data_IF_118709612544
#
_entry.id   IF_118709612544
#
_cell.length_a   1.000
_cell.length_b   1.000
_cell.length_c   1.000
_cell.angle_alpha   90.00
_cell.angle_beta   90.00
_cell.angle_gamma   90.00
#
_symmetry.space_group_name_H-M   'P 1'
#
loop_
_entity.id
_entity.type
_entity.pdbx_description
1 polymer ?
#
# COMPACT_ATOMS: atom_id res chain seq x y z
N UNK A 1 -19.78 17.23 -31.57
CA UNK A 1 -18.13 17.61 -32.55
C UNK A 1 -16.97 16.90 -31.66
N UNK A 2 -16.43 16.17 -32.87
CA UNK A 2 -15.32 15.75 -32.16
C UNK A 2 -14.20 16.13 -32.97
N UNK A 3 -13.33 17.01 -32.11
CA UNK A 3 -12.26 17.71 -32.45
C UNK A 3 -11.43 16.94 -32.48
N UNK A 4 -10.21 16.76 -33.74
CA UNK A 4 -9.28 15.39 -33.73
C UNK A 4 -8.19 16.12 -33.11
N UNK A 5 -7.52 17.11 -32.80
CA UNK A 5 -6.33 17.76 -32.12
C UNK A 5 -6.75 18.71 -31.79
N UNK A 6 -6.64 19.24 -30.63
CA UNK A 6 -6.56 20.24 -29.77
C UNK A 6 -5.11 20.80 -28.96
N UNK A 7 -4.66 22.01 -29.45
CA UNK A 7 -3.56 22.54 -28.40
C UNK A 7 -3.87 23.75 -28.11
N UNK A 8 -3.66 23.73 -26.66
CA UNK A 8 -3.60 24.66 -26.11
C UNK A 8 -2.55 25.32 -25.03
N UNK A 9 -1.98 26.40 -25.52
CA UNK A 9 0.01 26.85 -25.01
C UNK A 9 -0.30 27.95 -23.79
N UNK A 10 0.03 28.61 -23.52
CA UNK A 10 -0.11 30.08 -22.73
C UNK A 10 -0.65 30.19 -21.39
N UNK A 11 -1.68 31.18 -21.03
CA UNK A 11 -2.25 31.12 -19.99
C UNK A 11 -3.94 31.03 -20.49
N UNK A 12 -4.61 29.54 -20.55
CA UNK A 12 -5.85 29.85 -20.51
C UNK A 12 -6.79 29.82 -18.84
N UNK A 13 -7.67 30.06 -18.93
CA UNK A 13 -9.05 30.54 -18.06
C UNK A 13 -10.19 30.21 -18.31
N UNK A 14 -10.49 29.17 -17.60
CA UNK A 14 -12.21 29.13 -17.97
C UNK A 14 -13.20 28.87 -17.12
N UNK A 15 -14.45 28.93 -16.73
CA UNK A 15 -15.58 28.76 -15.58
C UNK A 15 -15.21 27.21 -15.57
N UNK A 16 -15.90 26.57 -17.26
CA UNK A 16 -16.18 25.61 -17.07
C UNK A 16 -15.64 25.22 -18.97
N UNK A 17 -15.42 24.12 -18.71
CA UNK A 17 -15.01 23.45 -20.16
C UNK A 17 -15.33 21.77 -20.05
N UNK A 18 -15.74 21.75 -21.39
CA UNK A 18 -16.59 20.74 -22.02
C UNK A 18 -15.45 20.12 -23.27
N UNK A 19 -14.88 19.03 -23.57
CA UNK A 19 -14.26 18.73 -24.84
C UNK A 19 -14.51 17.10 -24.43
N UNK A 20 -14.64 17.14 -26.04
CA UNK A 20 -14.64 15.48 -26.65
C UNK A 20 -13.55 15.75 -27.78
N UNK A 21 -12.25 15.15 -27.83
CA UNK A 21 -11.18 15.04 -28.69
C UNK A 21 -10.27 13.93 -29.01
N UNK A 22 -9.83 13.42 -30.06
CA UNK A 22 -8.90 11.91 -30.03
C UNK A 22 -7.52 12.57 -28.97
N UNK A 23 -6.97 14.30 -29.55
CA UNK A 23 -5.81 14.37 -29.07
C UNK A 23 -6.00 15.68 -28.47
N UNK A 24 -5.52 15.75 -27.21
CA UNK A 24 -5.23 17.04 -26.30
C UNK A 24 -4.06 17.53 -25.66
N UNK A 25 -3.16 18.43 -26.75
CA UNK A 25 -2.07 19.09 -25.87
C UNK A 25 -2.37 20.59 -24.74
N UNK A 26 -1.99 20.44 -23.46
CA UNK A 26 -2.46 21.60 -22.59
C UNK A 26 -0.55 21.95 -22.52
N UNK A 27 -0.20 22.93 -22.82
CA UNK A 27 1.12 23.71 -22.22
C UNK A 27 0.52 24.70 -21.63
N UNK A 28 1.60 25.49 -20.39
CA UNK A 28 1.73 26.65 -19.82
C UNK A 28 0.82 26.25 -18.25
N UNK A 29 -0.23 27.91 -17.97
CA UNK A 29 -1.31 27.70 -17.06
C UNK A 29 -2.08 27.55 -17.37
N UNK A 30 -3.21 26.57 -17.13
CA UNK A 30 -4.40 26.43 -17.22
C UNK A 30 -5.22 26.31 -15.91
N UNK A 31 -6.15 27.13 -16.01
CA UNK A 31 -7.06 27.29 -14.82
C UNK A 31 -8.65 26.96 -15.21
N UNK A 32 -9.39 25.77 -14.45
CA UNK A 32 -10.52 25.64 -14.74
C UNK A 32 -11.36 25.59 -13.63
N UNK A 33 -12.29 25.96 -13.55
CA UNK A 33 -13.64 26.14 -12.12
C UNK A 33 -13.98 24.63 -12.44
N UNK A 34 -14.98 24.20 -13.40
CA UNK A 34 -14.62 22.78 -13.76
C UNK A 34 -14.49 22.52 -15.33
N UNK A 35 -14.07 20.87 -15.37
CA UNK A 35 -13.07 20.56 -16.29
C UNK A 35 -13.73 18.67 -16.68
N UNK A 36 -14.51 18.87 -17.69
CA UNK A 36 -15.14 17.63 -18.09
C UNK A 36 -14.43 17.14 -19.50
N UNK A 37 -13.91 15.64 -19.74
CA UNK A 37 -12.96 16.05 -21.22
C UNK A 37 -12.99 14.02 -21.16
N UNK A 38 -13.55 13.85 -22.54
CA UNK A 38 -13.30 12.65 -23.11
C UNK A 38 -12.55 12.92 -24.19
N UNK A 39 -11.20 11.97 -24.02
CA UNK A 39 -10.14 12.33 -24.91
C UNK A 39 -9.59 11.05 -25.03
N UNK A 40 -8.88 10.40 -26.50
CA UNK A 40 -8.23 9.17 -26.49
C UNK A 40 -6.73 9.50 -26.15
N UNK A 41 -5.52 10.67 -26.28
CA UNK A 41 -4.79 10.79 -25.68
C UNK A 41 -4.22 12.18 -24.87
N UNK A 42 -3.88 12.40 -23.72
CA UNK A 42 -4.12 13.65 -22.95
C UNK A 42 -2.62 13.63 -22.75
N UNK A 43 -2.07 15.00 -22.94
CA UNK A 43 -0.59 15.74 -22.50
C UNK A 43 -0.70 16.92 -22.20
N UNK A 44 -0.46 16.73 -20.44
CA UNK A 44 -0.74 18.29 -19.91
C UNK A 44 0.75 18.18 -19.38
N UNK A 45 1.26 19.81 -19.78
CA UNK A 45 2.54 19.97 -18.99
C UNK A 45 2.68 21.70 -18.71
N UNK A 46 3.17 21.76 -17.47
CA UNK A 46 3.04 22.89 -16.84
C UNK A 46 2.26 23.20 -15.75
N UNK A 47 1.58 24.08 -15.27
CA UNK A 47 0.36 24.14 -14.07
C UNK A 47 -0.68 24.33 -14.38
N UNK A 48 -1.70 22.81 -14.31
CA UNK A 48 -3.02 23.05 -14.31
C UNK A 48 -3.68 22.85 -12.80
N UNK A 49 -4.52 23.88 -12.79
CA UNK A 49 -5.51 24.53 -11.57
C UNK A 49 -6.81 24.12 -11.82
N UNK A 50 -7.89 23.15 -11.34
CA UNK A 50 -9.03 22.63 -11.57
C UNK A 50 -9.69 23.09 -10.56
N UNK A 51 -11.18 23.58 -10.04
CA UNK A 51 -11.43 23.08 -9.01
C UNK A 51 -12.69 21.82 -8.77
N UNK A 52 -13.62 21.14 -10.32
CA UNK A 52 -13.69 19.83 -10.51
C UNK A 52 -12.71 19.74 -11.57
N UNK A 53 -12.70 18.04 -11.60
CA UNK A 53 -12.05 17.39 -12.96
C UNK A 53 -12.65 16.13 -13.14
N UNK A 54 -13.12 15.95 -14.13
CA UNK A 54 -13.62 14.55 -14.82
C UNK A 54 -13.02 14.29 -16.09
N UNK A 55 -12.59 13.16 -16.03
CA UNK A 55 -11.43 12.55 -17.43
C UNK A 55 -12.07 11.49 -17.32
N UNK A 56 -12.32 11.00 -19.12
CA UNK A 56 -12.10 9.60 -19.25
C UNK A 56 -11.06 9.54 -20.31
N UNK A 57 -9.83 8.90 -20.56
CA UNK A 57 -8.77 8.44 -21.42
C UNK A 57 -8.23 7.45 -21.39
N UNK A 58 -7.49 7.13 -22.66
CA UNK A 58 -6.91 5.90 -23.07
C UNK A 58 -5.63 6.44 -22.59
N UNK A 59 -4.81 7.17 -23.03
CA UNK A 59 -3.56 7.17 -22.27
C UNK A 59 -3.31 8.76 -21.85
N UNK A 60 -3.25 9.00 -20.54
CA UNK A 60 -2.41 10.26 -19.59
C UNK A 60 -1.11 10.70 -19.58
N UNK A 61 -0.66 11.76 -20.18
CA UNK A 61 0.71 12.09 -19.49
C UNK A 61 0.59 13.46 -18.83
N UNK A 62 1.10 13.17 -17.35
CA UNK A 62 1.09 14.31 -16.78
C UNK A 62 1.88 14.81 -16.48
N UNK A 63 2.82 15.97 -16.75
CA UNK A 63 4.28 16.64 -16.21
C UNK A 63 4.00 18.23 -15.72
N UNK A 64 4.50 18.55 -14.15
CA UNK A 64 4.40 19.41 -13.76
C UNK A 64 3.94 19.70 -12.33
N UNK A 65 2.74 20.48 -12.48
CA UNK A 65 1.62 20.93 -10.88
C UNK A 65 0.91 20.79 -11.22
N UNK A 66 -0.03 19.78 -10.57
CA UNK A 66 -1.78 19.81 -10.88
C UNK A 66 -2.00 19.69 -9.77
N UNK A 67 -3.27 20.79 -9.85
CA UNK A 67 -4.04 20.93 -8.47
C UNK A 67 -5.12 20.65 -8.33
N UNK A 68 -6.36 19.74 -7.72
CA UNK A 68 -7.69 19.96 -7.95
C UNK A 68 -8.50 19.76 -6.80
N UNK A 69 -9.55 20.33 -6.35
CA UNK A 69 -10.45 20.17 -5.23
C UNK A 69 -10.75 18.62 -5.21
N UNK A 70 -11.66 18.55 -6.36
CA UNK A 70 -11.92 17.00 -6.69
C UNK A 70 -11.75 16.76 -8.52
N UNK A 71 -10.90 15.12 -8.10
CA UNK A 71 -10.44 14.71 -9.84
C UNK A 71 -10.89 13.25 -9.71
N UNK A 72 -11.66 13.19 -10.62
CA UNK A 72 -12.52 11.35 -11.00
C UNK A 72 -11.83 11.85 -12.42
N UNK A 73 -11.18 9.81 -12.30
CA UNK A 73 -10.47 9.47 -13.61
C UNK A 73 -11.07 8.16 -13.89
N UNK A 74 -10.77 7.96 -15.19
CA UNK A 74 -10.62 6.15 -15.54
C UNK A 74 -10.07 6.64 -16.69
N UNK A 75 -8.59 5.95 -16.56
CA UNK A 75 -7.56 5.66 -18.02
C UNK A 75 -7.30 4.54 -18.01
N UNK A 76 -6.98 4.27 -19.09
CA UNK A 76 -5.93 2.86 -19.31
C UNK A 76 -4.65 3.45 -19.15
N UNK A 77 -3.76 3.82 -19.58
CA UNK A 77 -2.86 4.07 -19.02
C UNK A 77 -2.48 5.49 -18.46
N UNK A 78 -1.93 5.71 -17.39
CA UNK A 78 -1.60 7.01 -16.66
C UNK A 78 -0.21 7.04 -16.45
N UNK A 79 0.64 8.12 -16.84
CA UNK A 79 2.00 8.63 -16.42
C UNK A 79 1.79 10.01 -15.96
N UNK A 80 2.70 9.94 -14.42
CA UNK A 80 2.49 10.72 -13.64
C UNK A 80 3.94 11.41 -13.07
N UNK A 81 4.49 12.14 -13.94
CA UNK A 81 5.91 13.10 -13.47
C UNK A 81 5.78 14.29 -13.01
N UNK A 82 5.64 14.54 -11.75
CA UNK A 82 5.65 15.65 -11.20
C UNK A 82 4.92 16.12 -9.75
N UNK A 83 4.29 17.50 -9.27
CA UNK A 83 3.32 17.44 -8.54
C UNK A 83 1.91 17.08 -8.42
N UNK A 84 1.45 15.92 -7.43
CA UNK A 84 -0.24 16.12 -8.06
C UNK A 84 -0.48 16.06 -6.51
N UNK A 85 -1.75 17.57 -6.37
CA UNK A 85 -2.43 17.79 -5.00
C UNK A 85 -3.84 17.69 -5.46
N UNK A 86 -4.42 16.93 -4.54
CA UNK A 86 -5.84 17.03 -5.00
C UNK A 86 -6.55 16.69 -3.46
N UNK A 87 -7.98 17.74 -3.11
CA UNK A 87 -8.58 16.86 -1.78
C UNK A 87 -8.95 16.04 -2.06
N UNK A 88 -9.87 15.70 -2.83
CA UNK A 88 -10.58 13.95 -2.95
C UNK A 88 -9.76 13.95 -4.54
N UNK A 89 -9.43 12.52 -4.35
CA UNK A 89 -9.26 11.57 -5.61
C UNK A 89 -9.70 10.41 -5.87
N UNK A 90 -10.25 10.15 -7.00
CA UNK A 90 -10.93 8.86 -7.36
C UNK A 90 -10.40 8.31 -8.56
N UNK A 91 -9.95 7.42 -8.50
CA UNK A 91 -9.58 7.09 -9.77
C UNK A 91 -9.82 5.21 -10.34
N UNK A 92 -9.68 4.65 -11.71
CA UNK A 92 -9.95 3.64 -12.12
C UNK A 92 -8.89 4.09 -13.55
N UNK A 93 -7.98 2.52 -12.84
CA UNK A 93 -6.98 3.03 -14.06
C UNK A 93 -6.40 1.55 -14.17
N UNK A 94 -6.05 0.80 -15.47
CA UNK A 94 -5.32 -0.25 -15.85
C UNK A 94 -3.73 -0.20 -15.24
N UNK A 95 -3.00 1.06 -16.05
CA UNK A 95 -1.68 0.42 -15.65
C UNK A 95 -1.27 2.34 -15.02
N UNK A 96 -0.99 2.23 -13.44
CA UNK A 96 -0.68 3.75 -13.00
C UNK A 96 0.93 3.89 -12.61
N UNK A 97 1.42 4.57 -13.19
CA UNK A 97 3.00 4.89 -12.93
C UNK A 97 3.15 6.32 -12.13
N UNK A 98 3.54 6.85 -11.11
CA UNK A 98 3.46 7.54 -10.21
C UNK A 98 5.36 8.15 -9.80
N UNK A 99 5.98 8.75 -10.57
CA UNK A 99 7.44 8.97 -10.73
C UNK A 99 7.51 10.26 -9.03
N UNK A 100 7.20 11.14 -9.16
CA UNK A 100 7.39 12.22 -7.91
C UNK A 100 6.34 12.32 -6.73
N UNK A 101 5.37 13.06 -6.70
CA UNK A 101 4.89 13.78 -4.99
C UNK A 101 3.69 13.64 -5.65
N UNK A 102 2.90 12.90 -5.05
CA UNK A 102 1.28 12.99 -5.24
C UNK A 102 0.65 12.94 -3.50
N UNK A 103 0.06 14.16 -2.97
CA UNK A 103 -0.75 14.51 -2.20
C UNK A 103 -1.97 14.53 -2.10
N UNK A 104 -2.87 13.94 -1.09
CA UNK A 104 -4.22 13.86 -0.97
C UNK A 104 -4.62 13.59 0.43
N UNK A 105 -5.80 14.33 1.28
CA UNK A 105 -6.69 14.23 1.30
C UNK A 105 -7.57 12.39 1.89
N UNK A 106 -8.09 12.64 0.74
CA UNK A 106 -8.51 11.86 0.37
C UNK A 106 -8.61 10.80 -0.99
N UNK A 107 -8.06 9.90 -1.08
CA UNK A 107 -7.75 9.10 -2.21
C UNK A 107 -8.31 7.82 -2.01
N UNK A 108 -9.20 7.27 -3.53
CA UNK A 108 -9.89 6.36 -4.04
C UNK A 108 -9.01 5.64 -5.23
N UNK A 109 -8.81 4.50 -5.07
CA UNK A 109 -7.86 3.86 -6.56
C UNK A 109 -8.78 2.39 -6.56
N UNK A 110 -9.01 1.89 -7.85
CA UNK A 110 -9.02 0.69 -8.38
C UNK A 110 -7.80 0.48 -9.37
N UNK A 111 -7.38 -0.27 -9.73
CA UNK A 111 -5.74 -0.20 -10.08
C UNK A 111 -5.39 -1.94 -10.73
N UNK A 112 -5.33 -2.30 -11.81
CA UNK A 112 -4.26 -3.44 -12.22
C UNK A 112 -3.20 -3.51 -11.90
N UNK A 113 -2.15 -2.44 -12.13
CA UNK A 113 -1.32 -1.98 -11.76
C UNK A 113 -0.32 -1.05 -11.50
N UNK A 114 0.14 -0.72 -10.17
CA UNK A 114 0.26 0.43 -10.29
C UNK A 114 1.62 0.34 -9.25
N UNK A 115 2.34 1.29 -9.82
CA UNK A 115 4.12 1.90 -9.98
C UNK A 115 4.11 3.15 -8.87
N UNK A 116 4.43 3.16 -8.05
CA UNK A 116 5.12 4.41 -7.40
C UNK A 116 6.70 4.34 -6.71
N UNK A 117 7.07 5.40 -6.78
CA UNK A 117 8.70 5.61 -7.06
C UNK A 117 9.09 6.17 -6.40
N UNK A 118 8.53 7.60 -5.36
CA UNK A 118 9.06 8.32 -4.33
C UNK A 118 8.31 8.58 -3.08
N UNK A 119 7.01 9.19 -3.44
CA UNK A 119 6.61 10.15 -2.33
C UNK A 119 5.08 10.38 -2.22
N UNK A 120 4.40 9.16 -1.77
CA UNK A 120 3.13 9.35 -1.61
C UNK A 120 2.41 9.94 0.13
N UNK A 121 1.66 10.77 0.53
CA UNK A 121 1.06 11.46 1.37
C UNK A 121 -0.11 11.28 1.43
N UNK A 122 -0.90 10.96 2.20
CA UNK A 122 -2.55 10.75 2.26
C UNK A 122 -3.13 10.41 3.73
N UNK A 123 -4.01 11.24 4.20
CA UNK A 123 -4.94 10.95 5.31
C UNK A 123 -5.77 9.86 5.21
N UNK A 124 -6.44 9.75 4.29
CA UNK A 124 -7.03 8.17 4.30
C UNK A 124 -6.90 7.81 2.52
N UNK A 125 -6.34 6.65 2.68
CA UNK A 125 -6.29 5.92 1.41
C UNK A 125 -6.93 4.61 1.22
N UNK A 126 -7.52 4.41 0.13
CA UNK A 126 -8.32 3.07 -0.05
C UNK A 126 -7.90 2.56 -1.37
N UNK A 127 -7.57 1.17 -1.14
CA UNK A 127 -6.86 1.12 -3.05
C UNK A 127 -7.43 -0.48 -2.67
N UNK A 128 -7.88 -1.16 -4.13
CA UNK A 128 -7.82 -2.13 -5.16
C UNK A 128 -7.34 -2.24 -5.64
N UNK A 129 -6.03 -3.24 -5.89
CA UNK A 129 -4.75 -3.26 -6.76
C UNK A 129 -4.68 -4.84 -7.24
N UNK A 130 -4.56 -5.28 -8.47
CA UNK A 130 -3.67 -6.57 -8.83
C UNK A 130 -2.38 -6.53 -8.36
N UNK A 131 -2.04 -5.82 -8.92
CA UNK A 131 0.11 -5.92 -8.66
C UNK A 131 -0.14 -4.59 -8.16
N UNK A 132 1.15 -4.23 -7.29
CA UNK A 132 1.06 -3.00 -6.23
C UNK A 132 2.73 -2.80 -6.56
N UNK A 133 3.45 -2.02 -6.94
CA UNK A 133 5.20 -1.67 -6.44
C UNK A 133 5.38 -0.32 -6.23
N UNK A 134 5.42 -0.20 -4.26
CA UNK A 134 6.04 0.88 -3.81
C UNK A 134 7.59 1.27 -3.44
N UNK A 135 8.43 1.95 -3.83
CA UNK A 135 9.80 2.22 -4.17
C UNK A 135 9.50 3.42 -2.91
N UNK A 136 10.29 3.54 -1.58
CA UNK A 136 10.37 4.87 -1.06
C UNK A 136 9.39 5.10 -0.10
N UNK A 137 9.00 6.08 -0.31
CA UNK A 137 8.27 7.16 1.28
C UNK A 137 6.97 7.07 1.15
N UNK A 138 6.03 6.53 1.87
CA UNK A 138 5.30 6.07 1.92
C UNK A 138 4.42 6.72 3.84
N UNK A 139 3.47 7.45 3.70
CA UNK A 139 2.92 8.34 4.61
C UNK A 139 1.40 8.59 4.74
N UNK A 140 0.81 8.11 5.33
CA UNK A 140 -0.46 7.92 5.50
C UNK A 140 -1.43 7.78 7.15
N UNK A 141 -2.01 8.61 7.60
CA UNK A 141 -3.18 8.45 8.91
C UNK A 141 -3.73 7.42 8.89
N UNK A 142 -4.89 6.99 8.13
CA UNK A 142 -5.03 5.33 7.48
C UNK A 142 -5.57 5.08 6.22
N UNK A 143 -5.14 3.88 6.17
CA UNK A 143 -4.70 2.82 4.44
C UNK A 143 -5.64 1.84 4.72
N UNK A 144 -6.21 1.34 3.90
CA UNK A 144 -7.05 0.31 3.51
C UNK A 144 -6.54 -0.36 2.23
N UNK A 145 -6.20 -1.54 1.91
CA UNK A 145 -5.94 -2.17 0.55
C UNK A 145 -5.86 -3.81 0.87
N UNK A 146 -6.68 -3.60 -0.57
CA UNK A 146 -7.18 -5.26 -1.07
C UNK A 146 -6.29 -5.41 -2.11
N UNK A 147 -4.98 -6.08 -2.21
CA UNK A 147 -4.25 -6.41 -3.62
C UNK A 147 -3.86 -7.89 -3.13
N UNK A 148 -3.83 -8.54 -4.94
CA UNK A 148 -3.17 -10.13 -5.15
C UNK A 148 -1.71 -9.72 -4.60
N UNK A 149 -1.07 -9.22 -5.12
CA UNK A 149 -0.06 -9.06 -5.17
C UNK A 149 0.89 -7.56 -4.72
N UNK A 150 1.68 -7.98 -3.39
CA UNK A 150 2.26 -6.35 -3.03
C UNK A 150 3.62 -6.05 -2.97
N UNK A 151 4.41 -5.62 -3.30
CA UNK A 151 6.04 -5.34 -3.14
C UNK A 151 6.04 -3.58 -2.37
N UNK A 152 6.41 -3.35 -1.22
CA UNK A 152 6.99 -2.20 -0.71
C UNK A 152 8.60 -2.44 -0.09
N UNK A 153 9.27 -1.87 -0.73
CA UNK A 153 10.64 -1.17 -0.52
C UNK A 153 10.28 -0.14 -0.06
N UNK A 154 11.38 -0.03 1.53
CA UNK A 154 11.96 1.76 1.81
C UNK A 154 11.10 1.97 3.07
N UNK A 155 10.28 3.18 3.08
CA UNK A 155 10.42 3.48 4.89
C UNK A 155 8.74 3.85 4.43
N UNK A 156 7.91 3.34 5.00
CA UNK A 156 6.34 3.04 5.36
C UNK A 156 6.27 3.77 6.72
N UNK A 157 4.93 4.50 6.98
CA UNK A 157 4.26 4.79 7.77
C UNK A 157 3.34 5.25 7.76
N UNK A 158 2.47 4.31 8.91
CA UNK A 158 1.00 4.70 8.66
C UNK A 158 0.54 4.81 10.46
N UNK A 159 -0.94 5.77 10.86
CA UNK A 159 -1.13 5.41 11.57
C UNK A 159 -2.04 4.21 11.99
N UNK A 160 -2.92 3.66 11.62
CA UNK A 160 -3.79 2.58 11.38
C UNK A 160 -3.58 1.94 9.87
N UNK A 161 -3.55 0.69 9.38
CA UNK A 161 -3.31 0.04 8.25
C UNK A 161 -4.17 -1.44 8.59
N UNK A 162 -4.95 -1.30 7.78
CA UNK A 162 -5.90 -2.53 7.13
C UNK A 162 -5.11 -3.10 5.95
N UNK A 163 -5.13 -4.24 5.87
CA UNK A 163 -4.23 -5.08 4.94
C UNK A 163 -5.40 -6.26 4.71
N UNK A 164 -5.58 -6.69 3.35
CA UNK A 164 -5.81 -8.09 2.51
C UNK A 164 -5.26 -8.68 1.50
N UNK A 165 -4.72 -9.43 1.31
CA UNK A 165 -2.95 -9.31 0.34
C UNK A 165 -3.09 -11.22 -0.07
N UNK A 166 -3.33 -11.70 -1.52
CA UNK A 166 -2.35 -13.21 -1.09
C UNK A 166 -0.83 -13.47 -1.17
N UNK A 167 -0.18 -12.20 -1.89
CA UNK A 167 0.85 -12.28 -1.34
C UNK A 167 1.67 -10.84 -1.03
N UNK A 168 2.64 -10.94 -0.35
CA UNK A 168 2.69 -9.36 0.40
C UNK A 168 4.93 -9.66 0.80
N UNK A 169 5.14 -8.92 0.04
CA UNK A 169 6.96 -8.67 0.07
C UNK A 169 7.50 -7.31 0.98
N UNK A 170 7.52 -7.07 1.88
CA UNK A 170 8.16 -5.97 2.79
C UNK A 170 9.72 -5.86 2.55
N UNK A 171 9.98 -4.78 2.11
CA UNK A 171 11.78 -4.92 2.32
C UNK A 171 12.12 -3.58 3.07
N UNK A 172 12.42 -3.38 4.19
CA UNK A 172 13.28 -1.89 4.59
C UNK A 172 12.32 -1.45 5.95
N UNK A 173 12.09 -0.29 6.09
CA UNK A 173 11.78 0.23 7.61
C UNK A 173 9.98 0.49 7.34
N UNK A 174 9.07 -0.37 7.95
CA UNK A 174 7.55 -0.25 8.35
C UNK A 174 7.35 0.10 9.71
N UNK A 175 6.59 1.37 10.19
CA UNK A 175 6.15 1.53 11.15
C UNK A 175 4.82 1.90 11.36
N UNK A 176 4.11 1.33 12.06
CA UNK A 176 2.77 1.70 12.10
C UNK A 176 2.19 1.36 13.95
N UNK A 177 1.05 2.55 13.95
CA UNK A 177 0.34 2.44 15.37
C UNK A 177 -0.50 1.30 15.67
N UNK A 178 -1.13 1.24 14.73
CA UNK A 178 -2.13 -0.36 14.50
C UNK A 178 -2.14 -0.57 13.47
N UNK A 179 -1.82 -2.04 13.27
CA UNK A 179 -2.00 -3.00 11.98
C UNK A 179 -2.45 -4.20 11.95
N UNK A 180 -3.97 -4.05 11.06
CA UNK A 180 -4.36 -5.47 10.82
C UNK A 180 -4.42 -6.02 9.55
N UNK A 181 -3.78 -7.26 9.57
CA UNK A 181 -3.61 -7.68 8.00
C UNK A 181 -4.25 -9.50 8.50
N UNK A 182 -4.89 -9.66 7.06
CA UNK A 182 -4.87 -10.98 6.50
C UNK A 182 -4.14 -11.42 5.24
N UNK A 183 -3.14 -12.37 5.27
CA UNK A 183 -2.20 -12.47 3.87
C UNK A 183 -2.15 -13.90 4.14
N UNK A 184 -2.19 -14.64 2.79
CA UNK A 184 -1.67 -15.87 2.37
C UNK A 184 -0.08 -16.29 2.46
N UNK A 185 0.88 -15.51 2.02
CA UNK A 185 2.06 -15.35 2.63
C UNK A 185 2.63 -14.28 2.24
N UNK A 186 2.99 -13.95 3.27
CA UNK A 186 4.31 -12.59 3.98
C UNK A 186 5.49 -13.06 4.03
N UNK A 187 6.29 -12.08 3.40
CA UNK A 187 7.95 -12.38 3.34
C UNK A 187 8.30 -10.58 3.98
N UNK A 188 9.07 -10.63 5.08
CA UNK A 188 9.38 -9.27 6.12
C UNK A 188 10.32 -9.36 6.08
N UNK A 189 11.03 -8.58 4.86
CA UNK A 189 12.52 -8.19 5.71
C UNK A 189 13.11 -6.31 6.11
N UNK A 190 14.22 -7.06 6.55
CA UNK A 190 14.38 -5.47 8.10
C UNK A 190 13.61 -5.12 9.02
N UNK A 191 13.56 -3.86 9.27
CA UNK A 191 12.60 -3.24 10.58
C UNK A 191 11.18 -2.77 11.04
N UNK A 192 10.35 -3.84 11.21
CA UNK A 192 9.06 -3.39 11.49
C UNK A 192 8.51 -3.13 12.77
N UNK A 193 8.34 -2.11 13.45
CA UNK A 193 8.30 -1.73 14.28
C UNK A 193 6.07 -1.00 14.11
N UNK A 194 5.27 -1.61 15.41
CA UNK A 194 3.92 -1.59 15.83
C UNK A 194 3.59 -1.56 16.82
N UNK A 195 2.60 -0.46 17.36
CA UNK A 195 2.30 -0.70 18.55
C UNK A 195 1.34 -1.77 18.87
N UNK A 196 0.25 -1.83 17.95
CA UNK A 196 -0.66 -3.16 18.09
C UNK A 196 -0.60 -3.46 16.82
N UNK A 197 -0.65 -5.05 16.56
CA UNK A 197 -0.67 -6.13 15.26
C UNK A 197 -1.34 -6.98 15.90
N UNK A 198 -2.14 -7.18 14.64
CA UNK A 198 -3.21 -8.53 14.43
C UNK A 198 -2.75 -8.59 12.93
N UNK A 199 -2.77 -10.52 12.91
CA UNK A 199 -2.24 -10.58 11.82
C UNK A 199 -2.78 -12.37 11.74
N UNK A 200 -3.36 -12.38 10.55
CA UNK A 200 -3.92 -14.35 10.10
C UNK A 200 -3.16 -14.17 8.96
N UNK A 201 -2.73 -15.40 8.71
CA UNK A 201 -1.72 -15.90 7.96
C UNK A 201 -1.46 -17.06 7.64
N UNK A 202 -1.17 -17.72 6.27
CA UNK A 202 -0.68 -19.36 5.90
C UNK A 202 0.90 -19.15 6.52
N UNK A 203 1.49 -18.53 5.47
CA UNK A 203 3.08 -18.81 5.84
C UNK A 203 3.39 -17.57 6.09
N UNK A 204 4.50 -17.26 7.14
CA UNK A 204 4.97 -16.31 7.66
C UNK A 204 6.63 -16.21 7.67
N UNK A 205 7.51 -16.13 7.02
CA UNK A 205 8.75 -15.68 6.42
C UNK A 205 9.19 -14.06 7.12
N UNK A 206 10.06 -14.20 8.47
CA UNK A 206 10.23 -12.68 8.76
C UNK A 206 11.94 -12.74 9.13
N UNK A 207 12.58 -12.24 8.21
CA UNK A 207 14.21 -11.95 8.35
C UNK A 207 14.77 -10.67 8.72
N UNK A 208 14.84 -10.18 10.10
CA UNK A 208 14.95 -9.20 10.56
C UNK A 208 14.48 -8.72 11.85
N UNK A 209 14.52 -7.67 12.32
CA UNK A 209 13.94 -6.83 13.95
C UNK A 209 12.71 -6.89 13.73
N UNK A 210 11.32 -7.20 14.62
CA UNK A 210 10.22 -7.03 14.45
C UNK A 210 9.84 -6.74 15.94
N UNK A 211 9.56 -5.29 16.49
CA UNK A 211 9.21 -4.87 17.54
C UNK A 211 7.48 -4.41 17.41
N UNK A 212 6.93 -4.49 18.98
CA UNK A 212 5.47 -4.35 19.01
C UNK A 212 4.76 -4.37 20.19
N UNK A 213 4.30 -3.59 21.07
CA UNK A 213 4.12 -3.76 22.21
C UNK A 213 2.96 -4.78 22.20
N UNK A 214 1.75 -4.83 21.42
CA UNK A 214 0.77 -5.62 21.73
C UNK A 214 0.68 -6.90 20.14
N UNK A 215 0.97 -8.02 20.22
CA UNK A 215 0.52 -8.78 18.77
C UNK A 215 -0.04 -9.81 19.38
N UNK A 216 -1.20 -10.04 18.60
CA UNK A 216 -1.81 -11.14 18.30
C UNK A 216 -1.82 -11.96 16.63
N UNK A 217 -1.00 -13.31 16.63
CA UNK A 217 -1.01 -14.05 15.36
C UNK A 217 -1.84 -14.97 15.16
N UNK A 218 -2.31 -15.37 13.99
CA UNK A 218 -3.11 -16.97 13.90
C UNK A 218 -2.14 -17.39 12.61
N UNK A 219 -1.16 -18.10 12.49
CA UNK A 219 -0.69 -18.63 11.59
C UNK A 219 -0.40 -20.16 11.51
N UNK A 220 -0.52 -20.61 10.20
CA UNK A 220 -0.31 -21.55 9.86
C UNK A 220 1.20 -22.51 10.34
N UNK A 221 2.33 -21.31 9.04
CA UNK A 221 3.62 -21.55 9.25
C UNK A 221 4.33 -20.90 9.67
N UNK A 222 5.18 -20.41 10.58
CA UNK A 222 5.92 -19.13 10.93
C UNK A 222 7.55 -19.67 10.91
N UNK A 223 8.00 -18.95 10.17
CA UNK A 223 9.68 -19.08 9.75
C UNK A 223 10.35 -17.90 10.24
N UNK A 224 11.23 -17.39 11.14
CA UNK A 224 11.81 -16.20 12.14
C UNK A 224 13.23 -16.54 12.70
N UNK A 225 14.30 -15.84 11.33
CA UNK A 225 15.63 -15.82 11.61
C UNK A 225 16.58 -14.69 12.31
N UNK A 226 15.89 -14.03 13.09
CA UNK A 226 16.86 -12.83 13.99
C UNK A 226 15.89 -12.35 15.29
N UNK A 227 15.49 -11.61 15.08
CA UNK A 227 14.97 -10.57 16.56
C UNK A 227 13.18 -10.27 16.43
N UNK A 228 12.46 -11.50 17.42
CA UNK A 228 10.86 -10.54 17.28
C UNK A 228 10.82 -10.47 18.83
N UNK A 229 10.78 -9.04 19.46
CA UNK A 229 10.29 -8.48 20.53
C UNK A 229 8.87 -8.01 20.94
N UNK A 230 8.28 -8.16 21.86
CA UNK A 230 6.90 -8.09 22.38
C UNK A 230 6.47 -8.03 23.79
N UNK A 231 5.76 -7.33 24.46
CA UNK A 231 5.59 -6.77 25.92
C UNK A 231 4.36 -7.59 25.91
N UNK A 232 3.07 -8.15 24.92
CA UNK A 232 2.23 -9.00 25.14
C UNK A 232 1.94 -9.49 24.01
N UNK A 233 2.23 -10.93 23.98
CA UNK A 233 2.18 -11.63 22.78
C UNK A 233 0.93 -12.88 22.65
N UNK A 234 -0.42 -13.10 22.48
CA UNK A 234 -0.42 -14.03 21.83
C UNK A 234 -0.63 -14.70 20.48
N UNK A 235 -0.57 -15.46 20.36
CA UNK A 235 0.18 -16.48 19.12
C UNK A 235 -0.60 -18.09 18.79
N UNK A 236 -1.53 -18.36 17.71
CA UNK A 236 -1.72 -19.31 17.37
C UNK A 236 -0.99 -19.92 16.29
N UNK A 237 -0.17 -21.03 16.32
CA UNK A 237 0.77 -21.82 15.13
C UNK A 237 0.67 -22.85 15.36
N UNK A 238 0.50 -23.82 13.70
CA UNK A 238 0.53 -25.06 13.55
C UNK A 238 2.26 -25.59 13.99
N UNK A 239 2.93 -24.59 13.19
CA UNK A 239 4.96 -25.04 12.62
C UNK A 239 5.37 -24.02 13.21
N UNK A 240 6.21 -23.78 14.45
CA UNK A 240 6.93 -23.07 14.60
C UNK A 240 8.56 -23.38 13.84
N UNK A 241 9.51 -22.29 12.94
CA UNK A 241 10.55 -22.45 13.13
C UNK A 241 11.18 -21.23 13.35
N UNK A 242 12.02 -21.48 14.35
CA UNK A 242 12.58 -19.99 15.30
C UNK A 242 14.58 -20.22 15.21
N UNK A 243 15.01 -19.60 14.35
CA UNK A 243 17.05 -19.85 14.52
C UNK A 243 17.49 -18.88 15.78
N UNK A 244 16.57 -17.78 15.89
CA UNK A 244 16.97 -16.75 16.76
C UNK A 244 16.41 -16.04 17.99
N UNK A 245 16.77 -15.53 19.05
CA UNK A 245 16.01 -14.46 20.14
C UNK A 245 14.50 -13.94 19.59
N UNK A 246 13.70 -14.88 20.35
CA UNK A 246 12.55 -14.29 20.62
C UNK A 246 12.67 -13.95 22.05
N UNK A 247 11.45 -12.25 22.38
CA UNK A 247 11.99 -12.14 23.46
C UNK A 247 9.98 -11.64 23.94
N UNK A 248 10.04 -12.28 24.92
CA UNK A 248 8.18 -11.53 25.26
C UNK A 248 8.16 -11.65 27.15
N UNK A 249 7.47 -9.98 27.48
CA UNK A 249 7.72 -10.25 28.84
C UNK A 249 6.59 -10.86 29.24
N UNK A 250 5.10 -10.90 28.41
CA UNK A 250 3.53 -11.95 28.97
C UNK A 250 3.60 -12.48 27.64
N UNK A 251 3.59 -14.11 27.58
CA UNK A 251 3.02 -15.30 26.22
C UNK A 251 2.24 -15.96 26.49
N UNK A 252 1.04 -15.66 25.58
CA UNK A 252 0.45 -17.03 25.32
C UNK A 252 0.44 -17.40 24.13
N UNK A 253 0.70 -19.03 24.24
CA UNK A 253 0.99 -19.23 22.79
C UNK A 253 0.98 -20.82 22.69
N UNK A 254 -0.14 -21.09 21.84
CA UNK A 254 -0.13 -22.82 20.93
C UNK A 254 0.35 -22.81 19.82
N UNK A 255 0.84 -24.37 19.98
CA UNK A 255 1.57 -24.46 18.60
C UNK A 255 1.38 -25.84 19.18
N UNK A 256 1.42 -26.37 17.33
CA UNK A 256 1.30 -28.03 17.46
C UNK A 256 2.98 -28.62 17.23
N UNK A 257 3.59 -28.08 16.28
CA UNK A 257 5.50 -28.58 16.40
C UNK A 257 6.02 -26.93 16.21
N UNK A 258 7.36 -27.24 17.19
CA UNK A 258 7.47 -26.43 17.72
C UNK A 258 9.34 -26.89 17.37
N UNK A 259 10.44 -25.83 16.32
CA UNK A 259 11.73 -26.47 16.10
C UNK A 259 12.50 -24.69 16.75
N UNK A 260 13.38 -24.41 17.32
CA UNK A 260 14.05 -23.54 17.87
C UNK A 260 15.37 -24.27 18.15
N UNK A 261 16.43 -23.30 17.52
CA UNK A 261 17.62 -23.28 17.59
C UNK A 261 18.21 -22.22 18.58
N UNK A 262 18.78 -21.60 19.38
CA UNK A 262 19.15 -20.80 20.12
C UNK A 262 18.70 -20.39 21.47
N UNK A 263 19.35 -19.52 21.85
CA UNK A 263 18.70 -19.03 23.16
C UNK A 263 17.34 -18.47 23.38
N UNK A 264 16.39 -19.12 23.82
CA UNK A 264 15.17 -18.64 23.73
C UNK A 264 14.11 -19.77 24.58
N UNK A 265 13.57 -18.54 25.58
CA UNK A 265 12.88 -19.16 27.00
C UNK A 265 11.53 -19.47 26.22
N UNK A 266 11.46 -21.02 26.21
CA UNK A 266 10.17 -21.37 25.56
C UNK A 266 9.48 -22.16 26.37
N UNK A 267 8.78 -21.85 27.39
CA UNK A 267 8.12 -22.28 28.51
C UNK A 267 6.48 -22.54 27.66
N UNK A 268 6.27 -23.96 26.97
CA UNK A 268 4.88 -24.35 26.42
C UNK A 268 4.28 -24.95 28.01
N UNK A 269 2.82 -24.06 27.62
CA UNK A 269 2.19 -24.59 28.31
C UNK A 269 0.69 -25.74 27.85
N UNK A 270 1.17 -26.84 27.27
CA UNK A 270 0.07 -27.75 26.44
C UNK A 270 0.01 -28.43 27.55
N UNK A 271 -1.66 -28.54 27.54
CA UNK A 271 -1.96 -30.17 27.89
C UNK A 271 -2.60 -30.79 27.31
N UNK A 272 -1.36 -31.62 26.77
CA UNK A 272 -1.93 -33.20 26.03
C UNK A 272 -1.40 -33.40 26.55
N UNK A 273 -2.13 -34.75 27.67
CA UNK A 273 -2.55 -35.95 27.85
C UNK A 273 -2.64 -36.89 26.18
N UNK A 274 -1.38 -37.19 25.86
CA UNK A 274 -1.05 -38.28 25.23
C UNK A 274 -0.14 -39.29 25.03
N UNK A 275 -0.96 -40.57 25.70
CA UNK A 275 -0.33 -41.41 25.82
C UNK A 275 0.38 -42.11 24.88
N UNK A 276 2.00 -42.42 24.65
CA UNK A 276 2.39 -43.14 24.01
C UNK A 276 3.03 -44.51 24.47
N UNK A 277 2.41 -45.37 24.62
CA UNK A 277 2.18 -46.67 24.55
C UNK A 277 3.55 -47.90 23.16
N UNK A 278 4.79 -47.69 23.26
CA UNK A 278 5.20 -49.46 22.90
C UNK A 278 6.41 -49.28 23.51
N UNK A 279 6.57 -50.35 24.50
CA UNK A 279 7.01 -51.93 24.40
C UNK A 279 8.14 -52.29 23.73
N UNK A 280 9.01 -52.88 24.27
CA UNK A 280 10.25 -53.41 23.95
C UNK A 280 11.45 -52.65 23.87
#
# INVERSE_FOLDING_TARGET
MITTSLMCTGRNQSSKRHMTTTSLMCTGRNQSGKRHMITTSLMCTGRNQSGKRYMTTTSLMCTGRNQSSKRHMTTTGLMCTGRNQSSKRHMTTTSLMCTRRNQSSKRHMTTTSLMCTRRNQSSKRHMTTTSLMCTDKNQSSKRHMITTSLMCTGRNQSGKRHMTTTSLMCTGRNQSGKRYMITTSLMCTGRNQSSKRYMTTTSLMCTGRNQSSKRHMTTTSLMCTRRNQSSKRHMTTTSLMCTVRNQSSKRHMTTTSLMCKGRNQCKVHGNHKSHVNRQK
#
